data_IF_181807247134
#
_entry.id   IF_181807247134
#
_cell.length_a   1.000
_cell.length_b   1.000
_cell.length_c   1.000
_cell.angle_alpha   90.00
_cell.angle_beta   90.00
_cell.angle_gamma   90.00
#
_symmetry.space_group_name_H-M   'P 1'
#
loop_
_entity.id
_entity.type
_entity.pdbx_description
1 polymer ?
#
# COMPACT_ATOMS: atom_id res chain seq x y z
N UNK A 1 29.42 77.70 -1.69
CA UNK A 1 27.95 77.91 -2.32
C UNK A 1 27.86 76.45 -3.11
N UNK A 2 26.98 76.27 -1.81
CA UNK A 2 25.75 75.60 -1.45
C UNK A 2 24.91 75.14 -2.65
N UNK A 3 24.36 73.77 -2.68
CA UNK A 3 22.99 73.84 -2.78
C UNK A 3 22.61 72.46 -2.75
N UNK A 4 22.24 72.33 -1.40
CA UNK A 4 21.00 71.19 -0.88
C UNK A 4 20.05 71.15 -1.52
N UNK A 5 19.80 69.34 -1.83
CA UNK A 5 18.81 69.26 -2.06
C UNK A 5 17.98 68.19 -1.37
N UNK A 6 16.71 68.27 -1.59
CA UNK A 6 15.52 67.50 -0.09
C UNK A 6 15.58 65.97 0.10
N UNK A 7 15.59 65.34 1.20
CA UNK A 7 15.81 64.17 1.50
C UNK A 7 13.45 63.85 0.76
N UNK A 8 13.81 62.73 0.11
CA UNK A 8 12.91 62.17 0.18
C UNK A 8 12.35 60.57 1.08
N UNK A 9 11.61 60.49 2.12
CA UNK A 9 11.05 59.56 2.63
C UNK A 9 10.41 58.85 1.85
N UNK A 10 11.06 56.94 1.48
CA UNK A 10 9.47 55.97 1.44
C UNK A 10 10.19 55.02 1.75
N UNK A 11 9.47 55.33 2.89
CA UNK A 11 9.09 54.42 3.54
C UNK A 11 8.20 52.96 2.78
N UNK A 12 8.52 52.11 2.44
CA UNK A 12 7.77 51.27 1.51
C UNK A 12 7.99 49.60 2.23
N UNK A 13 7.61 49.41 3.44
CA UNK A 13 7.56 48.08 3.95
C UNK A 13 6.67 46.95 3.29
N UNK A 14 7.01 46.29 2.06
CA UNK A 14 5.78 45.65 1.84
C UNK A 14 6.30 44.38 2.65
N UNK A 15 5.35 44.36 3.58
CA UNK A 15 5.06 42.92 4.42
C UNK A 15 4.83 41.85 3.35
N UNK A 16 6.11 40.90 3.41
CA UNK A 16 5.36 39.29 2.92
C UNK A 16 4.31 38.83 3.60
N UNK A 17 2.96 38.77 2.84
CA UNK A 17 1.56 38.38 3.29
C UNK A 17 2.09 36.68 3.31
N UNK A 18 1.69 36.49 4.36
CA UNK A 18 1.87 34.99 4.39
C UNK A 18 0.17 34.47 4.41
N UNK A 19 0.59 33.58 3.04
CA UNK A 19 -1.06 33.13 2.85
C UNK A 19 -1.39 32.19 4.09
N UNK A 20 -2.28 33.14 4.63
CA UNK A 20 -3.29 32.37 5.47
C UNK A 20 -4.16 31.37 4.61
N UNK A 21 -4.13 29.81 4.76
CA UNK A 21 -4.83 29.45 4.24
C UNK A 21 -6.64 29.79 4.65
N UNK A 22 -7.37 29.09 3.67
CA UNK A 22 -8.96 29.56 3.92
C UNK A 22 -9.55 29.24 5.41
N UNK A 23 -9.81 29.91 6.19
CA UNK A 23 -10.67 29.90 7.32
C UNK A 23 -11.97 29.44 6.54
N UNK A 24 -12.11 28.13 6.77
CA UNK A 24 -14.15 27.53 6.44
C UNK A 24 -14.45 28.60 7.42
N UNK A 25 -15.11 29.73 6.99
CA UNK A 25 -16.27 30.19 7.94
C UNK A 25 -17.25 29.80 7.77
N UNK A 26 -17.46 28.68 9.39
CA UNK A 26 -18.98 28.58 9.38
C UNK A 26 -20.15 29.39 9.01
N UNK A 27 -20.89 29.23 8.55
CA UNK A 27 -22.01 30.69 8.36
C UNK A 27 -23.14 30.62 9.53
N UNK A 28 -22.98 29.67 10.36
CA UNK A 28 -23.66 29.55 11.28
C UNK A 28 -22.88 29.53 12.50
N UNK A 29 -23.25 29.66 13.90
CA UNK A 29 -22.61 29.13 15.13
C UNK A 29 -22.91 27.89 15.35
N UNK A 30 -22.23 26.65 15.74
CA UNK A 30 -22.58 25.16 15.80
C UNK A 30 -23.17 25.30 17.47
N UNK A 31 -24.54 24.93 16.99
CA UNK A 31 -24.83 24.33 18.50
C UNK A 31 -24.75 23.51 19.16
N UNK A 32 -23.55 23.28 20.21
CA UNK A 32 -22.71 22.31 20.54
C UNK A 32 -23.65 21.77 21.93
N UNK A 33 -25.04 22.26 22.05
CA UNK A 33 -26.22 21.62 23.12
C UNK A 33 -26.68 20.47 22.70
N UNK A 34 -26.79 20.12 21.41
CA UNK A 34 -26.79 18.91 20.53
C UNK A 34 -26.03 18.32 19.43
N UNK A 35 -25.14 17.33 19.73
CA UNK A 35 -24.37 16.99 18.21
C UNK A 35 -24.92 15.12 18.07
N UNK A 36 -25.02 15.16 17.43
CA UNK A 36 -25.34 13.83 16.56
C UNK A 36 -24.23 13.86 15.95
N UNK A 37 -23.53 12.17 16.55
CA UNK A 37 -22.95 11.54 16.03
C UNK A 37 -22.81 10.20 15.18
N UNK A 38 -22.93 9.84 13.67
CA UNK A 38 -22.78 8.78 13.04
C UNK A 38 -21.46 8.00 13.11
N UNK A 39 -21.48 6.53 12.25
CA UNK A 39 -20.46 6.32 12.31
C UNK A 39 -20.74 5.78 10.96
N UNK A 40 -19.97 5.56 9.56
CA UNK A 40 -20.37 4.78 8.59
C UNK A 40 -18.68 3.69 8.43
N UNK A 41 -19.33 2.73 7.72
CA UNK A 41 -18.20 2.19 7.02
C UNK A 41 -17.67 2.35 5.78
N UNK A 42 -16.98 3.06 5.29
CA UNK A 42 -16.27 3.14 3.75
C UNK A 42 -15.87 1.81 3.16
N UNK A 43 -16.50 1.22 2.91
CA UNK A 43 -16.45 -0.13 2.05
C UNK A 43 -15.20 -0.33 1.35
N UNK A 44 -13.68 -0.86 1.73
CA UNK A 44 -12.72 -0.93 0.29
C UNK A 44 -13.06 -2.45 -0.72
N UNK A 45 -12.99 -1.63 -1.77
CA UNK A 45 -13.50 -2.57 -2.59
C UNK A 45 -12.48 -3.63 -3.11
N UNK A 46 -12.00 -4.85 -2.12
CA UNK A 46 -11.08 -5.64 -1.71
C UNK A 46 -11.79 -7.08 -2.00
N UNK A 47 -11.04 -8.04 -2.62
CA UNK A 47 -11.97 -9.57 -1.91
C UNK A 47 -11.17 -9.86 -0.41
N UNK A 48 -12.07 -10.72 0.01
CA UNK A 48 -11.98 -11.42 1.10
C UNK A 48 -10.37 -11.22 1.64
N UNK A 49 -9.64 -11.24 2.64
CA UNK A 49 -8.30 -11.28 2.86
C UNK A 49 -8.36 -12.34 3.33
N UNK A 50 -7.04 -13.14 2.46
CA UNK A 50 -6.51 -14.45 2.87
C UNK A 50 -4.89 -14.62 2.47
N UNK A 51 -3.94 -14.36 3.60
CA UNK A 51 -2.94 -14.51 3.41
C UNK A 51 -2.40 -14.64 2.69
N UNK A 52 -2.11 -16.11 1.61
CA UNK A 52 -0.80 -16.75 0.85
C UNK A 52 -2.00 -15.90 -0.25
N UNK A 53 -3.17 -15.30 -0.72
CA UNK A 53 -3.41 -14.33 -1.70
C UNK A 53 -2.57 -13.10 -1.47
N UNK A 54 -2.20 -12.67 -0.49
CA UNK A 54 -1.44 -11.13 -0.78
C UNK A 54 0.11 -11.75 -1.05
N UNK A 55 0.14 -13.04 -0.81
CA UNK A 55 2.03 -13.49 -1.03
C UNK A 55 1.97 -13.32 -2.88
N UNK A 56 0.44 -14.14 -3.47
CA UNK A 56 0.31 -14.22 -4.62
C UNK A 56 0.39 -12.83 -5.24
N UNK A 57 -0.68 -11.96 -5.13
CA UNK A 57 -0.64 -10.88 -5.52
C UNK A 57 0.53 -9.69 -5.60
N UNK A 58 0.98 -9.74 -4.66
CA UNK A 58 2.44 -9.16 -4.15
C UNK A 58 3.86 -9.61 -5.18
N UNK A 59 3.98 -10.65 -5.08
CA UNK A 59 4.58 -11.70 -6.35
C UNK A 59 4.46 -10.76 -7.57
N UNK A 60 2.69 -11.00 -7.85
CA UNK A 60 2.49 -10.76 -9.55
C UNK A 60 2.92 -9.38 -10.07
N UNK A 61 2.64 -8.37 -8.90
CA UNK A 61 3.01 -6.95 -8.78
C UNK A 61 4.45 -7.05 -9.36
N UNK A 62 5.35 -7.31 -8.37
CA UNK A 62 6.35 -7.34 -8.39
C UNK A 62 7.30 -7.86 -9.85
N UNK A 63 6.49 -8.97 -10.38
CA UNK A 63 6.98 -9.51 -11.58
C UNK A 63 6.75 -8.82 -12.45
N UNK A 64 5.22 -8.35 -12.64
CA UNK A 64 4.93 -7.83 -13.85
C UNK A 64 5.59 -6.00 -13.93
N UNK A 65 6.23 -5.77 -12.68
CA UNK A 65 7.53 -4.42 -12.98
C UNK A 65 8.35 -4.92 -13.40
N UNK A 66 9.19 -5.83 -12.90
CA UNK A 66 10.39 -5.98 -13.60
C UNK A 66 10.27 -6.46 -14.94
N UNK A 67 8.73 -7.15 -15.71
CA UNK A 67 8.89 -7.74 -16.64
C UNK A 67 9.01 -6.35 -17.66
N UNK A 68 8.06 -5.42 -17.21
CA UNK A 68 7.93 -3.86 -17.79
C UNK A 68 9.46 -3.08 -18.21
N UNK A 69 10.27 -3.24 -16.51
CA UNK A 69 11.82 -2.65 -16.72
C UNK A 69 12.26 -3.53 -18.07
N UNK A 70 12.24 -5.15 -18.00
CA UNK A 70 12.69 -5.68 -18.82
C UNK A 70 12.73 -5.41 -20.62
N UNK A 71 11.08 -5.33 -20.72
CA UNK A 71 10.94 -4.52 -22.20
C UNK A 71 11.78 -3.37 -22.61
N UNK A 72 12.05 -2.30 -21.60
CA UNK A 72 12.91 -0.92 -21.83
C UNK A 72 14.45 -1.74 -22.24
N UNK A 73 14.48 -2.99 -22.33
CA UNK A 73 15.97 -3.54 -22.70
C UNK A 73 17.09 -3.66 -21.54
N UNK A 74 16.24 -2.92 -19.47
CA UNK A 74 17.28 -3.50 -18.90
C UNK A 74 17.09 -4.70 -18.44
N UNK A 75 18.46 -5.73 -18.69
CA UNK A 75 18.27 -6.65 -18.59
C UNK A 75 19.50 -7.39 -17.25
N UNK A 76 18.80 -8.01 -16.32
CA UNK A 76 19.64 -8.70 -15.57
C UNK A 76 19.59 -10.01 -15.48
N UNK A 77 20.49 -11.05 -15.25
CA UNK A 77 20.43 -12.28 -15.17
C UNK A 77 19.49 -13.09 -14.38
N UNK A 78 18.27 -13.68 -14.89
CA UNK A 78 17.47 -14.53 -13.58
C UNK A 78 16.14 -15.47 -14.97
N UNK A 79 15.31 -15.95 -14.33
CA UNK A 79 14.33 -16.93 -14.85
C UNK A 79 13.44 -15.55 -15.26
N UNK A 80 12.45 -16.16 -16.23
CA UNK A 80 11.58 -15.45 -16.54
C UNK A 80 10.39 -14.99 -15.67
N UNK A 81 10.23 -13.65 -15.47
CA UNK A 81 9.45 -13.00 -14.71
C UNK A 81 8.03 -14.25 -14.28
N UNK A 82 7.35 -14.63 -15.73
CA UNK A 82 5.97 -15.16 -15.43
C UNK A 82 6.43 -16.55 -15.22
N UNK A 83 7.37 -17.69 -14.90
CA UNK A 83 8.13 -18.63 -14.16
C UNK A 83 7.34 -18.03 -12.54
N UNK A 84 7.97 -17.45 -12.28
CA UNK A 84 7.67 -16.98 -10.63
C UNK A 84 6.12 -16.93 -10.45
N UNK A 85 5.59 -16.02 -11.28
CA UNK A 85 4.30 -15.92 -11.43
C UNK A 85 3.34 -17.22 -11.41
N UNK A 86 3.64 -18.03 -12.12
CA UNK A 86 2.86 -19.37 -12.29
C UNK A 86 3.67 -20.47 -11.31
N UNK A 87 4.32 -20.00 -10.63
CA UNK A 87 5.22 -21.20 -9.31
C UNK A 87 3.92 -20.53 -8.29
N UNK A 88 3.94 -19.24 -8.33
CA UNK A 88 3.13 -18.92 -6.88
C UNK A 88 1.47 -18.84 -6.79
N UNK A 89 1.16 -18.77 -8.16
CA UNK A 89 -0.38 -19.51 -8.57
C UNK A 89 -0.24 -21.06 -8.02
N UNK A 90 0.54 -21.69 -8.67
CA UNK A 90 0.20 -23.40 -8.63
C UNK A 90 0.32 -23.41 -6.90
N UNK A 91 1.81 -22.98 -6.76
CA UNK A 91 1.28 -22.61 -5.15
C UNK A 91 0.06 -22.50 -3.84
N UNK A 92 -0.88 -21.04 -4.43
CA UNK A 92 -1.87 -20.69 -3.90
C UNK A 92 -2.93 -21.68 -4.13
N UNK A 93 -3.10 -22.23 -5.30
CA UNK A 93 -4.04 -23.35 -5.56
C UNK A 93 -3.72 -24.53 -4.51
N UNK A 94 -2.43 -25.02 -4.38
CA UNK A 94 -2.09 -26.08 -3.62
C UNK A 94 -2.65 -25.87 -2.06
N UNK A 95 -2.69 -24.21 -1.79
CA UNK A 95 -2.80 -24.05 0.01
C UNK A 95 -4.04 -24.03 0.09
N UNK A 96 -4.97 -24.11 -1.38
CA UNK A 96 -6.38 -23.64 -1.29
C UNK A 96 -6.96 -24.80 -1.24
N UNK A 97 -6.71 -25.89 -1.32
CA UNK A 97 -6.81 -27.24 -1.70
C UNK A 97 -6.56 -27.93 0.00
N UNK A 98 -4.95 -27.57 0.02
CA UNK A 98 -4.45 -28.10 1.46
C UNK A 98 -6.07 -27.42 3.03
N UNK A 99 -6.11 -26.21 2.57
CA UNK A 99 -6.82 -25.80 3.28
C UNK A 99 -8.76 -26.22 3.77
N UNK A 100 -9.23 -27.08 2.65
CA UNK A 100 -10.26 -27.72 2.44
C UNK A 100 -10.20 -29.31 3.17
N UNK A 101 -9.42 -29.78 3.23
CA UNK A 101 -8.67 -31.15 4.21
C UNK A 101 -8.38 -31.18 5.14
N UNK A 102 -9.05 -31.78 6.27
CA UNK A 102 -9.62 -31.27 7.90
C UNK A 102 -7.66 -32.15 8.83
N UNK A 103 -6.72 -32.85 7.58
CA UNK A 103 -5.92 -33.29 7.93
C UNK A 103 -4.30 -32.71 7.69
N UNK A 104 -4.68 -31.18 7.02
CA UNK A 104 -3.80 -30.90 6.59
C UNK A 104 -2.86 -29.80 6.33
N UNK A 105 -2.81 -29.98 8.16
CA UNK A 105 -1.44 -29.29 8.86
C UNK A 105 -0.43 -28.65 8.33
N UNK A 106 0.14 -30.25 8.28
CA UNK A 106 1.91 -30.11 7.56
C UNK A 106 2.27 -29.56 6.62
N UNK A 107 1.34 -30.15 5.46
CA UNK A 107 0.98 -29.51 4.36
C UNK A 107 0.82 -27.67 4.01
N UNK A 108 0.09 -27.54 4.77
CA UNK A 108 -0.61 -26.05 4.62
C UNK A 108 0.80 -25.14 5.12
N UNK A 109 1.83 -26.18 5.80
CA UNK A 109 2.94 -25.49 6.37
C UNK A 109 3.73 -25.75 5.60
N UNK A 110 4.14 -26.61 5.00
CA UNK A 110 5.08 -26.94 3.55
C UNK A 110 4.66 -26.25 2.48
N UNK A 111 3.42 -25.73 2.23
CA UNK A 111 3.47 -24.96 1.28
C UNK A 111 4.14 -23.72 1.13
N UNK A 112 3.38 -22.96 2.55
CA UNK A 112 3.87 -21.43 2.84
C UNK A 112 5.39 -21.48 2.36
N UNK A 113 6.29 -22.45 3.32
CA UNK A 113 7.66 -22.55 3.19
C UNK A 113 8.18 -22.20 2.08
N UNK A 114 7.02 -22.81 0.89
CA UNK A 114 7.48 -22.85 -0.83
C UNK A 114 7.48 -21.21 -1.27
N UNK A 115 6.26 -20.81 -0.40
CA UNK A 115 5.50 -19.80 -0.72
C UNK A 115 6.74 -18.61 -0.39
N UNK A 116 6.87 -18.61 0.70
CA UNK A 116 8.31 -17.65 1.45
C UNK A 116 9.28 -17.76 0.45
N UNK A 117 9.55 -18.78 0.20
CA UNK A 117 11.06 -19.07 -0.77
C UNK A 117 10.99 -18.20 -1.95
N UNK A 118 9.71 -18.75 -2.53
CA UNK A 118 9.32 -17.46 -3.92
C UNK A 118 9.38 -16.11 -3.76
N UNK A 119 8.83 -15.48 -2.61
CA UNK A 119 8.72 -14.30 -2.50
C UNK A 119 9.88 -13.88 -2.10
N UNK A 120 10.79 -14.36 -1.29
CA UNK A 120 11.89 -13.83 -1.07
C UNK A 120 12.90 -13.76 -2.23
N UNK A 121 12.91 -14.64 -3.35
CA UNK A 121 13.46 -14.67 -4.79
C UNK A 121 13.65 -13.60 -5.67
N UNK A 122 12.20 -13.21 -5.38
CA UNK A 122 11.58 -12.13 -6.53
C UNK A 122 11.87 -10.70 -5.54
N UNK A 123 11.41 -10.81 -4.06
CA UNK A 123 11.98 -9.35 -3.50
C UNK A 123 13.54 -9.23 -4.43
N UNK A 124 14.47 -9.98 -3.86
CA UNK A 124 15.96 -10.26 -4.25
C UNK A 124 15.72 -9.53 -6.15
N UNK A 125 14.99 -10.02 -6.42
CA UNK A 125 14.83 -9.43 -7.89
C UNK A 125 14.14 -8.02 -7.92
N UNK A 126 13.20 -7.90 -7.46
CA UNK A 126 12.76 -6.62 -7.20
C UNK A 126 14.30 -5.67 -6.63
N UNK A 127 14.80 -5.61 -5.86
CA UNK A 127 15.59 -4.69 -5.29
C UNK A 127 16.84 -4.78 -6.71
N UNK A 128 17.42 -5.89 -7.34
CA UNK A 128 18.08 -5.31 -8.70
C UNK A 128 17.89 -4.93 -9.44
N UNK A 129 16.37 -5.06 -9.87
CA UNK A 129 16.17 -4.30 -10.83
C UNK A 129 15.25 -2.86 -10.49
N UNK A 130 15.43 -2.66 -9.66
CA UNK A 130 14.72 -1.29 -8.68
C UNK A 130 15.99 -0.48 -8.92
N UNK A 131 16.57 -1.10 -8.33
CA UNK A 131 18.45 0.00 -8.58
C UNK A 131 18.95 -0.36 -9.72
N UNK A 132 18.85 -0.62 -11.16
CA UNK A 132 19.22 -0.78 -12.13
C UNK A 132 18.37 0.24 -12.72
N UNK A 133 16.76 0.23 -12.61
CA UNK A 133 15.87 1.16 -13.44
C UNK A 133 16.42 2.67 -12.71
N UNK A 134 16.56 2.79 -11.40
CA UNK A 134 16.77 3.72 -10.67
C UNK A 134 18.22 4.47 -11.99
N UNK A 135 19.93 3.97 -11.58
CA UNK A 135 20.23 4.39 -12.36
C UNK A 135 20.62 4.78 -13.94
N UNK A 136 19.77 3.98 -14.57
CA UNK A 136 19.88 3.81 -16.05
C UNK A 136 18.60 4.13 -16.57
N UNK A 137 17.84 4.51 -15.79
CA UNK A 137 16.63 4.72 -16.31
C UNK A 137 16.40 5.69 -17.63
N UNK A 138 17.35 6.63 -18.15
CA UNK A 138 17.76 7.31 -19.01
C UNK A 138 17.98 6.64 -20.44
N UNK A 139 18.20 5.58 -20.75
CA UNK A 139 18.50 4.41 -21.42
C UNK A 139 17.17 3.68 -21.79
N UNK A 140 15.85 3.85 -21.09
CA UNK A 140 14.64 3.79 -21.37
C UNK A 140 13.55 4.71 -22.43
N UNK A 141 12.69 4.16 -23.10
CA UNK A 141 11.67 4.92 -23.05
C UNK A 141 10.67 5.48 -22.82
N UNK A 142 10.98 5.47 -21.39
CA UNK A 142 9.74 6.04 -20.12
C UNK A 142 10.12 7.61 -19.93
N UNK A 143 9.20 8.31 -19.64
CA UNK A 143 9.84 9.57 -19.04
C UNK A 143 9.94 9.18 -17.47
N UNK A 144 10.31 10.43 -16.71
CA UNK A 144 11.10 10.51 -15.89
C UNK A 144 9.93 10.40 -14.57
N UNK A 145 8.57 10.61 -15.02
CA UNK A 145 7.38 10.43 -14.35
C UNK A 145 6.88 8.99 -14.47
N UNK A 146 7.19 8.25 -15.60
CA UNK A 146 6.73 7.07 -15.65
C UNK A 146 7.55 5.75 -14.43
N UNK A 147 9.12 6.08 -14.62
CA UNK A 147 10.23 5.65 -14.14
C UNK A 147 10.06 5.29 -12.61
N UNK A 148 9.57 7.33 -11.98
CA UNK A 148 9.02 6.98 -10.62
C UNK A 148 7.78 6.49 -10.49
N UNK A 149 6.86 5.99 -11.16
CA UNK A 149 5.60 5.37 -10.75
C UNK A 149 6.69 4.20 -10.90
N UNK A 150 7.26 3.21 -11.51
CA UNK A 150 7.28 1.93 -11.45
C UNK A 150 8.08 1.69 -10.27
N UNK A 151 9.25 2.61 -10.07
CA UNK A 151 10.07 2.63 -8.48
C UNK A 151 9.29 2.77 -7.44
N UNK A 152 8.20 3.81 -7.49
CA UNK A 152 7.42 3.68 -6.14
C UNK A 152 6.48 2.77 -6.01
N UNK A 153 6.17 1.49 -7.36
CA UNK A 153 5.58 0.51 -7.04
C UNK A 153 6.29 -0.43 -6.36
N UNK A 154 7.66 -0.34 -6.89
CA UNK A 154 8.56 -1.53 -6.50
C UNK A 154 8.68 -1.87 -5.14
N UNK A 155 9.40 -0.21 -4.64
CA UNK A 155 9.27 0.26 -3.19
C UNK A 155 8.10 -0.10 -2.33
N UNK A 156 7.44 -0.02 -2.92
CA UNK A 156 5.74 -0.34 -2.02
C UNK A 156 5.59 -1.38 -1.57
N UNK A 157 5.81 -2.52 -2.65
CA UNK A 157 5.36 -3.73 -2.59
C UNK A 157 6.63 -4.28 -1.63
N UNK A 158 8.04 -4.09 -2.00
CA UNK A 158 9.61 -4.34 -0.95
C UNK A 158 9.13 -4.25 0.54
N UNK A 159 8.66 -3.18 0.78
CA UNK A 159 7.99 -2.73 1.93
C UNK A 159 6.98 -3.12 2.57
N UNK A 160 6.17 -3.83 2.13
CA UNK A 160 4.56 -4.43 2.42
C UNK A 160 4.97 -6.18 2.51
N UNK A 161 5.46 -6.06 1.72
CA UNK A 161 6.21 -8.07 1.42
C UNK A 161 6.57 -9.02 2.87
N UNK A 162 7.11 -8.19 3.82
CA UNK A 162 7.83 -8.71 4.71
C UNK A 162 6.77 -8.68 5.69
N UNK A 163 5.86 -7.52 5.79
CA UNK A 163 4.74 -8.04 6.92
C UNK A 163 3.69 -8.66 6.64
N UNK A 164 3.69 -9.14 5.40
CA UNK A 164 2.79 -10.11 4.81
C UNK A 164 3.13 -11.44 5.34
N UNK A 165 4.27 -11.56 4.95
CA UNK A 165 5.31 -13.15 5.18
C UNK A 165 5.07 -13.29 6.65
N UNK A 166 5.11 -12.48 7.20
CA UNK A 166 5.51 -12.32 8.72
C UNK A 166 3.83 -13.00 9.49
N UNK A 167 2.67 -11.88 8.56
CA UNK A 167 1.39 -12.64 9.26
C UNK A 167 1.27 -13.44 8.23
N UNK A 168 1.50 -14.37 7.27
CA UNK A 168 0.87 -15.94 6.95
C UNK A 168 1.49 -16.70 8.02
N UNK A 169 2.73 -16.08 8.36
CA UNK A 169 4.00 -17.08 8.88
C UNK A 169 3.05 -17.61 10.54
N UNK A 170 2.49 -16.48 11.19
CA UNK A 170 2.02 -16.09 12.72
C UNK A 170 0.55 -17.50 12.65
N UNK A 171 -0.09 -17.03 11.49
CA UNK A 171 -1.63 -17.51 11.13
C UNK A 171 -1.27 -19.71 10.87
N UNK A 172 -0.61 -19.18 9.76
CA UNK A 172 -0.43 -20.83 9.15
C UNK A 172 0.52 -21.84 9.71
N UNK A 173 2.12 -20.93 10.35
CA UNK A 173 3.30 -22.18 10.88
C UNK A 173 3.28 -22.12 12.37
N UNK A 174 3.07 -20.86 12.92
CA UNK A 174 2.79 -20.22 14.27
C UNK A 174 1.46 -20.44 15.27
N UNK A 175 0.10 -20.88 13.99
CA UNK A 175 -1.05 -21.15 14.34
C UNK A 175 -1.41 -20.16 15.84
N UNK A 176 -0.85 -18.89 15.22
CA UNK A 176 -1.26 -17.44 16.53
C UNK A 176 -2.13 -16.97 15.77
N UNK A 177 -3.10 -16.26 16.32
CA UNK A 177 -4.54 -15.55 15.59
C UNK A 177 -3.60 -14.48 15.83
N UNK A 178 -3.88 -13.34 14.50
CA UNK A 178 -3.38 -11.98 14.42
C UNK A 178 -4.31 -10.76 15.05
N UNK A 179 -4.38 -10.05 15.64
CA UNK A 179 -5.29 -8.77 16.02
C UNK A 179 -6.03 -8.11 15.03
N UNK A 180 -7.07 -7.96 14.79
CA UNK A 180 -7.99 -7.26 14.32
C UNK A 180 -6.77 -5.95 13.14
N UNK A 181 -6.55 -5.34 14.75
CA UNK A 181 -5.64 -3.63 14.22
C UNK A 181 -4.41 -4.08 13.83
N UNK A 182 -3.74 -5.35 13.72
CA UNK A 182 -2.28 -5.37 13.19
C UNK A 182 -2.88 -6.36 11.84
N UNK A 183 -3.86 -6.35 11.42
CA UNK A 183 -4.39 -7.68 10.20
C UNK A 183 -3.73 -6.61 8.78
N UNK A 184 -2.98 -6.93 8.13
CA UNK A 184 -2.94 -6.64 6.49
C UNK A 184 -3.96 -6.81 6.04
N UNK A 185 -4.84 -6.37 5.12
CA UNK A 185 -5.91 -6.79 4.14
C UNK A 185 -5.76 -6.58 3.13
N UNK A 186 -4.72 -5.46 2.58
CA UNK A 186 -4.26 -5.37 0.93
C UNK A 186 -3.05 -4.94 1.02
N UNK A 187 -2.05 -5.10 -0.32
CA UNK A 187 -0.83 -4.70 -0.16
C UNK A 187 -0.89 -3.12 -1.10
N UNK A 188 -1.71 -2.67 -1.23
CA UNK A 188 -2.77 -1.97 -2.35
C UNK A 188 -2.56 -0.92 -1.32
N UNK A 189 -3.64 -0.92 -0.35
CA UNK A 189 -4.02 0.18 0.51
C UNK A 189 -4.07 -0.55 2.04
N UNK A 190 -2.40 0.06 2.86
CA UNK A 190 -1.94 -0.84 3.73
C UNK A 190 -2.96 -0.16 4.90
N UNK A 191 -3.68 0.68 4.87
CA UNK A 191 -4.37 1.28 5.90
C UNK A 191 -5.88 1.31 5.85
N UNK A 192 -6.42 -0.01 5.43
CA UNK A 192 -7.54 -0.55 5.61
C UNK A 192 -7.63 -1.48 7.30
N UNK A 193 -8.81 -1.09 7.58
CA UNK A 193 -9.11 -2.31 8.81
C UNK A 193 -10.11 -3.14 8.42
N UNK A 194 -10.50 -3.56 10.00
CA UNK A 194 -11.48 -4.69 9.90
C UNK A 194 -12.35 -4.01 11.10
N UNK A 195 -13.55 -3.97 10.95
CA UNK A 195 -14.20 -2.97 11.31
C UNK A 195 -15.45 -4.59 11.78
N UNK A 196 -15.80 -4.58 13.22
CA UNK A 196 -16.29 -5.63 13.85
C UNK A 196 -18.00 -4.42 13.97
N UNK A 197 -19.10 -4.71 13.22
CA UNK A 197 -20.44 -3.95 13.42
C UNK A 197 -21.29 -4.53 14.07
N UNK A 198 -21.48 -6.21 14.13
CA UNK A 198 -22.30 -6.79 15.29
C UNK A 198 -23.62 -6.80 14.55
N UNK A 199 -23.88 -6.14 12.99
CA UNK A 199 -25.25 -6.30 12.08
C UNK A 199 -25.30 -7.36 11.25
N UNK A 200 -26.95 -7.58 11.35
CA UNK A 200 -27.31 -8.73 10.85
C UNK A 200 -26.88 -9.64 9.75
N UNK A 201 -25.97 -8.47 8.51
CA UNK A 201 -26.36 -9.04 7.26
C UNK A 201 -24.50 -8.95 7.22
N UNK A 202 -23.89 -8.59 8.03
CA UNK A 202 -22.26 -8.27 7.95
C UNK A 202 -21.49 -8.49 9.26
N UNK A 203 -20.97 -9.14 9.83
CA UNK A 203 -20.37 -9.48 10.94
C UNK A 203 -19.00 -8.73 10.96
N UNK A 204 -18.54 -8.72 9.86
CA UNK A 204 -17.04 -8.07 9.56
C UNK A 204 -17.44 -6.98 7.97
N UNK A 205 -17.01 -6.16 7.86
CA UNK A 205 -16.48 -5.19 6.78
C UNK A 205 -15.24 -4.72 6.73
N UNK A 206 -14.68 -4.73 5.70
CA UNK A 206 -13.22 -4.14 5.45
C UNK A 206 -13.49 -2.67 4.93
N UNK A 207 -12.28 -1.43 5.35
CA UNK A 207 -12.51 -0.44 5.31
C UNK A 207 -12.20 0.77 6.08
N UNK A 208 -12.08 1.88 5.90
CA UNK A 208 -12.24 3.01 7.04
C UNK A 208 -13.40 3.39 7.70
N UNK A 209 -13.05 3.81 8.83
CA UNK A 209 -14.65 4.34 9.48
C UNK A 209 -14.51 6.54 9.42
N UNK A 210 -15.55 6.41 8.92
CA UNK A 210 -16.14 7.52 8.33
C UNK A 210 -16.70 8.27 10.20
N UNK A 211 -16.35 9.22 10.34
CA UNK A 211 -17.16 9.68 11.78
C UNK A 211 -17.88 11.09 10.80
N UNK A 212 -19.18 10.92 10.92
CA UNK A 212 -19.91 11.41 11.08
C UNK A 212 -20.43 12.80 11.75
N UNK A 213 -20.77 14.39 11.85
CA UNK A 213 -21.07 14.31 13.01
C UNK A 213 -22.33 16.17 12.33
N UNK A 214 -23.23 15.98 13.30
CA UNK A 214 -24.42 16.42 12.99
C UNK A 214 -24.85 17.64 14.12
N UNK A 215 -24.74 18.86 14.21
CA UNK A 215 -25.37 19.94 14.53
C UNK A 215 -26.82 20.16 13.74
N UNK A 216 -27.88 20.13 14.70
CA UNK A 216 -29.29 20.70 14.34
C UNK A 216 -29.62 22.65 14.22
#
# INVERSE_FOLDING_TARGET
RGRSLPATDDEDGRAAGRDEAPKLQLLQPLDLDRLFLDSTCLKAKIHFPVDWVLLRDGTRTVMKAVSLIRQQGLKQRMESPEKFIRRMNGLCIAMTQARRQPASKKQRKRVLRSMKRVVHAVAGHARRYRDLLDREWARTQWSRKQTEQVLKRLDGMLEQLPAAITQAHERIIGERPVKNADKMLSLYEPDLHVIVRGKAEAEVEFGNLLLLSESP
#
